data_IF_436067389781
#
_entry.id   IF_436067389781
#
_cell.length_a   1.000
_cell.length_b   1.000
_cell.length_c   1.000
_cell.angle_alpha   90.00
_cell.angle_beta   90.00
_cell.angle_gamma   90.00
#
_symmetry.space_group_name_H-M   'P 1'
#
loop_
_entity.id
_entity.type
_entity.pdbx_description
1 polymer ?
#
# COMPACT_ATOMS: atom_id res chain seq x y z
N UNK A 1 -6.27 -37.25 38.56
CA UNK A 1 -6.53 -36.64 36.81
C UNK A 1 -5.38 -37.32 36.56
N UNK A 2 -5.59 -38.08 35.35
CA UNK A 2 -4.83 -39.14 35.42
C UNK A 2 -3.69 -38.44 34.20
N UNK A 3 -2.87 -38.84 33.77
CA UNK A 3 -1.68 -38.54 33.21
C UNK A 3 -1.74 -38.27 32.15
N UNK A 4 -2.73 -38.79 31.01
CA UNK A 4 -3.76 -39.25 29.58
C UNK A 4 -4.69 -37.49 29.92
N UNK A 5 -5.16 -36.91 30.92
CA UNK A 5 -6.02 -36.27 30.58
C UNK A 5 -5.26 -35.09 30.92
N UNK A 6 -4.14 -34.89 31.63
CA UNK A 6 -3.45 -33.51 31.08
C UNK A 6 -2.96 -33.49 30.18
N UNK A 7 -1.89 -34.83 29.57
CA UNK A 7 -1.20 -34.19 28.05
C UNK A 7 -2.97 -33.82 26.98
N UNK A 8 -3.58 -34.34 26.79
CA UNK A 8 -5.00 -33.55 26.17
C UNK A 8 -5.50 -32.26 26.68
N UNK A 9 -5.25 -31.54 27.59
CA UNK A 9 -5.51 -30.74 28.08
C UNK A 9 -3.76 -29.38 27.62
N UNK A 10 -2.96 -30.34 27.54
CA UNK A 10 -1.80 -29.10 27.36
C UNK A 10 -2.06 -29.38 25.44
N UNK A 11 -2.39 -30.52 25.04
CA UNK A 11 -2.19 -30.40 22.62
C UNK A 11 -3.59 -29.61 22.50
N UNK A 12 -4.59 -29.16 23.81
CA UNK A 12 -5.76 -28.55 23.18
C UNK A 12 -5.92 -27.28 22.95
N UNK A 13 -4.68 -26.73 24.06
CA UNK A 13 -4.13 -25.01 24.00
C UNK A 13 -3.42 -24.44 23.17
N UNK A 14 -2.45 -25.53 22.13
CA UNK A 14 -1.52 -25.26 20.85
C UNK A 14 -2.11 -24.21 20.29
N UNK A 15 -3.39 -24.25 19.86
CA UNK A 15 -3.77 -24.14 18.25
C UNK A 15 -4.74 -22.59 18.14
N UNK A 16 -4.63 -21.83 19.44
CA UNK A 16 -5.19 -20.89 19.19
C UNK A 16 -3.79 -19.51 18.89
N UNK A 17 -3.17 -19.39 17.75
CA UNK A 17 -2.38 -18.48 17.84
C UNK A 17 -3.12 -17.72 17.28
N UNK A 18 -3.86 -16.17 17.50
CA UNK A 18 -4.64 -15.78 17.31
C UNK A 18 -3.66 -14.43 16.13
N UNK A 19 -4.27 -14.50 14.63
CA UNK A 19 -3.88 -14.28 13.44
C UNK A 19 -3.38 -12.75 13.78
N UNK A 20 -2.44 -12.23 13.76
CA UNK A 20 -2.51 -10.72 13.95
C UNK A 20 -2.67 -10.24 12.29
N UNK A 21 -3.27 -9.32 12.34
CA UNK A 21 -3.52 -8.24 11.12
C UNK A 21 -2.27 -8.25 10.21
N UNK A 22 -2.19 -8.94 8.87
CA UNK A 22 -1.33 -9.12 8.43
C UNK A 22 -0.35 -7.44 8.19
N UNK A 23 0.63 -7.23 7.79
CA UNK A 23 1.29 -6.47 7.31
C UNK A 23 1.45 -6.61 5.96
N UNK A 24 0.64 -5.37 4.98
CA UNK A 24 0.29 -5.10 3.75
C UNK A 24 1.49 -4.22 3.13
N UNK A 25 2.00 -3.97 2.33
CA UNK A 25 3.03 -3.56 1.71
C UNK A 25 2.38 -3.31 -0.47
N UNK A 26 2.50 -1.84 -0.28
CA UNK A 26 1.84 -1.55 -1.67
C UNK A 26 2.74 -0.30 -2.30
N UNK A 27 3.46 -0.84 -2.86
CA UNK A 27 4.64 0.28 -3.79
C UNK A 27 4.38 0.80 -4.65
N UNK A 28 4.30 2.21 -4.66
CA UNK A 28 4.04 3.55 -5.12
C UNK A 28 4.80 4.20 -5.85
N UNK A 29 4.32 4.95 -7.32
CA UNK A 29 5.61 6.03 -7.33
C UNK A 29 4.67 7.35 -7.48
N UNK A 30 5.93 7.56 -7.33
CA UNK A 30 5.34 9.49 -7.17
C UNK A 30 6.10 10.71 -7.71
N UNK A 31 5.62 11.96 -8.49
CA UNK A 31 6.50 12.48 -9.02
C UNK A 31 5.59 13.45 -9.67
N UNK A 32 6.28 13.67 -10.95
CA UNK A 32 5.53 15.19 -11.77
C UNK A 32 6.30 14.50 -13.60
N UNK A 33 4.77 14.81 -14.27
CA UNK A 33 5.85 15.27 -15.64
C UNK A 33 5.73 16.54 -15.94
N UNK A 34 6.27 17.06 -16.73
CA UNK A 34 6.50 18.49 -17.10
C UNK A 34 6.67 18.35 -18.66
N UNK A 35 5.78 19.41 -19.45
CA UNK A 35 5.95 19.49 -20.67
C UNK A 35 5.89 21.03 -21.58
N UNK A 36 7.38 21.44 -21.78
CA UNK A 36 7.24 22.90 -21.98
C UNK A 36 6.25 23.27 -23.22
N UNK A 37 5.53 24.72 -23.05
CA UNK A 37 4.65 25.14 -23.64
C UNK A 37 5.01 25.66 -25.25
N UNK A 38 6.25 25.51 -25.42
CA UNK A 38 7.09 26.09 -26.57
C UNK A 38 7.18 27.48 -26.32
N UNK A 39 6.63 28.35 -26.39
CA UNK A 39 6.85 29.75 -25.77
C UNK A 39 5.70 30.11 -24.77
N UNK A 40 6.37 31.40 -23.88
CA UNK A 40 5.86 31.94 -23.03
C UNK A 40 4.53 31.45 -22.69
N UNK A 41 3.60 31.76 -21.84
CA UNK A 41 1.99 32.32 -22.39
C UNK A 41 2.00 33.89 -21.73
N UNK A 42 1.15 34.36 -22.55
CA UNK A 42 1.16 36.31 -22.66
C UNK A 42 0.44 36.39 -21.42
N UNK A 43 -0.50 35.55 -20.79
CA UNK A 43 -1.44 35.99 -19.33
C UNK A 43 -0.50 35.60 -18.06
N UNK A 44 0.18 34.64 -18.18
CA UNK A 44 0.30 34.04 -16.38
C UNK A 44 1.69 33.93 -16.63
N UNK A 45 2.56 33.93 -17.84
CA UNK A 45 4.27 33.89 -17.95
C UNK A 45 4.63 32.64 -17.99
N UNK A 46 3.47 31.51 -17.45
CA UNK A 46 4.03 30.15 -17.21
C UNK A 46 4.77 29.36 -18.92
N UNK A 47 6.01 28.89 -18.30
CA UNK A 47 6.58 28.14 -19.60
C UNK A 47 6.38 26.76 -19.39
N UNK A 48 5.93 25.98 -19.07
CA UNK A 48 6.16 24.88 -18.80
C UNK A 48 4.30 23.87 -18.10
N UNK A 49 3.62 23.50 -18.63
CA UNK A 49 2.52 22.52 -17.97
C UNK A 49 2.96 21.37 -17.42
N UNK A 50 2.77 20.68 -16.02
CA UNK A 50 3.35 20.17 -15.24
C UNK A 50 2.08 19.51 -14.65
N UNK A 51 2.65 18.43 -14.40
CA UNK A 51 1.15 17.02 -13.60
C UNK A 51 2.08 16.47 -12.54
N UNK A 52 1.32 16.45 -11.66
CA UNK A 52 1.55 15.90 -10.15
C UNK A 52 1.30 14.25 -10.04
N UNK A 53 1.57 13.75 -9.62
CA UNK A 53 0.74 12.41 -9.66
C UNK A 53 1.73 11.22 -8.52
N UNK A 54 0.60 10.14 -8.02
CA UNK A 54 1.04 9.38 -7.13
C UNK A 54 0.00 8.14 -8.30
N UNK A 55 1.02 7.14 -8.25
CA UNK A 55 -0.01 5.98 -8.72
C UNK A 55 0.75 4.93 -8.30
N UNK A 56 0.16 3.03 -8.38
CA UNK A 56 0.37 2.27 -8.07
C UNK A 56 1.75 2.02 -9.08
N UNK A 57 1.97 0.82 -7.93
CA UNK A 57 3.66 0.58 -8.98
C UNK A 57 3.49 -0.23 -10.25
N UNK A 58 1.91 -1.61 -9.84
CA UNK A 58 1.28 -1.99 -10.69
C UNK A 58 0.13 -1.71 -11.30
N UNK A 59 -0.66 -1.93 -12.26
CA UNK A 59 -1.93 -1.59 -12.43
C UNK A 59 -3.00 -1.83 -12.06
N UNK A 60 -2.87 -1.29 -10.39
CA UNK A 60 -4.50 -1.47 -9.66
C UNK A 60 -5.19 -0.54 -9.50
N UNK A 61 -6.40 -0.86 -8.91
CA UNK A 61 -7.03 0.02 -8.27
C UNK A 61 -6.56 0.70 -6.89
N UNK A 62 -6.16 2.05 -6.78
CA UNK A 62 -5.74 1.99 -5.37
C UNK A 62 -6.82 2.88 -4.54
N UNK A 63 -8.16 3.09 -5.01
CA UNK A 63 -9.06 3.94 -4.42
C UNK A 63 -10.33 2.50 -3.34
N UNK A 64 -9.54 1.08 -3.95
CA UNK A 64 -10.49 0.55 -2.99
C UNK A 64 -10.25 0.27 -1.69
N UNK A 65 -9.19 0.94 -0.93
CA UNK A 65 -8.57 1.16 0.48
C UNK A 65 -8.03 2.22 0.98
#
# INVERSE_FOLDING_TARGET
>A
MSSTEAYNVAQGNSYLTTMKTPVIIKPILYGNTAKHLGQKREGDGHTHTWTLYVKPFDNEDMSVY
#
